data_IF_366058613451
#
_entry.id   IF_366058613451
#
_cell.length_a   1.000
_cell.length_b   1.000
_cell.length_c   1.000
_cell.angle_alpha   90.00
_cell.angle_beta   90.00
_cell.angle_gamma   90.00
#
_symmetry.space_group_name_H-M   'P 1'
#
loop_
_entity.id
_entity.type
_entity.pdbx_description
1 polymer ?
#
# COMPACT_ATOMS: atom_id res chain seq x y z
N UNK A 1 -19.22 -28.79 -75.38
CA UNK A 1 -18.36 -27.56 -74.85
C UNK A 1 -18.96 -26.45 -73.72
N UNK A 2 -20.34 -26.30 -74.52
CA UNK A 2 -21.20 -24.89 -73.74
C UNK A 2 -21.73 -25.54 -72.37
N UNK A 3 -22.36 -27.06 -72.63
CA UNK A 3 -23.23 -27.15 -71.51
C UNK A 3 -22.36 -27.06 -69.86
N UNK A 4 -21.53 -27.53 -70.09
CA UNK A 4 -20.40 -27.74 -68.61
C UNK A 4 -20.46 -26.24 -67.75
N UNK A 5 -20.28 -25.51 -68.61
CA UNK A 5 -19.97 -23.89 -68.07
C UNK A 5 -20.90 -23.50 -67.79
N UNK A 6 -22.09 -23.48 -67.99
CA UNK A 6 -23.57 -23.34 -67.62
C UNK A 6 -23.96 -23.69 -66.10
N UNK A 7 -23.28 -24.97 -66.10
CA UNK A 7 -23.72 -26.17 -64.84
C UNK A 7 -23.15 -25.75 -64.17
N UNK A 8 -21.70 -25.13 -63.85
CA UNK A 8 -20.85 -24.77 -62.92
C UNK A 8 -21.17 -23.76 -62.21
N UNK A 9 -21.64 -22.21 -63.71
CA UNK A 9 -21.76 -21.15 -63.31
C UNK A 9 -23.12 -21.29 -62.35
N UNK A 10 -24.50 -21.83 -62.76
CA UNK A 10 -25.67 -22.05 -61.49
C UNK A 10 -25.06 -22.90 -60.15
N UNK A 11 -24.34 -23.67 -60.38
CA UNK A 11 -24.13 -24.34 -58.79
C UNK A 11 -22.90 -23.09 -58.09
N UNK A 12 -22.42 -22.48 -58.29
CA UNK A 12 -21.74 -21.31 -58.06
C UNK A 12 -22.03 -20.51 -57.31
N UNK A 13 -23.50 -20.07 -58.28
CA UNK A 13 -24.31 -18.73 -57.94
C UNK A 13 -25.45 -19.14 -56.46
N UNK A 14 -25.49 -21.04 -56.63
CA UNK A 14 -26.80 -21.50 -55.72
C UNK A 14 -25.90 -21.30 -54.45
N UNK A 15 -24.37 -21.77 -54.21
CA UNK A 15 -23.47 -21.91 -53.38
C UNK A 15 -23.15 -20.43 -52.71
N UNK A 16 -22.90 -19.44 -53.38
CA UNK A 16 -23.14 -17.84 -53.02
C UNK A 16 -23.94 -17.24 -52.11
N UNK A 17 -25.25 -18.03 -52.70
CA UNK A 17 -26.79 -17.26 -52.37
C UNK A 17 -27.00 -18.11 -50.69
N UNK A 18 -27.05 -19.57 -50.81
CA UNK A 18 -26.51 -20.40 -49.73
C UNK A 18 -25.75 -19.80 -48.84
N UNK A 19 -24.85 -19.18 -48.96
CA UNK A 19 -23.72 -18.63 -47.75
C UNK A 19 -23.95 -17.11 -47.43
N UNK A 20 -24.18 -16.68 -48.49
CA UNK A 20 -25.36 -14.83 -48.24
C UNK A 20 -26.49 -15.38 -47.16
N UNK A 21 -27.31 -16.65 -47.21
CA UNK A 21 -28.51 -16.92 -46.69
C UNK A 21 -27.93 -17.44 -44.82
N UNK A 22 -26.89 -18.23 -45.03
CA UNK A 22 -26.49 -18.66 -43.83
C UNK A 22 -25.26 -17.84 -42.88
N UNK A 23 -25.14 -16.71 -43.47
CA UNK A 23 -24.88 -15.42 -43.08
C UNK A 23 -25.45 -15.35 -42.44
N UNK A 24 -26.53 -14.38 -42.92
CA UNK A 24 -28.05 -14.10 -42.15
C UNK A 24 -28.31 -14.86 -40.84
N UNK A 25 -28.27 -16.06 -41.24
CA UNK A 25 -29.04 -17.30 -39.73
C UNK A 25 -28.06 -17.18 -39.27
N UNK A 26 -26.58 -16.80 -39.29
CA UNK A 26 -25.45 -16.37 -38.03
C UNK A 26 -25.84 -14.96 -37.56
N UNK A 27 -25.97 -14.26 -38.18
CA UNK A 27 -25.84 -12.84 -37.69
C UNK A 27 -27.25 -12.69 -36.39
N UNK A 28 -28.88 -13.02 -37.43
CA UNK A 28 -29.94 -13.31 -36.51
C UNK A 28 -30.12 -13.88 -35.68
N UNK A 29 -29.46 -15.24 -35.69
CA UNK A 29 -29.34 -16.42 -34.44
C UNK A 29 -28.37 -15.89 -33.09
N UNK A 30 -29.07 -14.97 -32.31
CA UNK A 30 -28.86 -14.77 -31.43
C UNK A 30 -28.96 -16.36 -30.35
N UNK A 31 -27.62 -16.85 -29.67
CA UNK A 31 -28.42 -17.52 -28.32
C UNK A 31 -29.15 -17.46 -27.51
N UNK A 32 -29.58 -18.17 -27.58
CA UNK A 32 -31.05 -18.45 -26.42
C UNK A 32 -30.07 -19.18 -25.43
N UNK A 33 -29.84 -18.39 -24.41
CA UNK A 33 -28.66 -18.68 -23.38
C UNK A 33 -29.99 -18.31 -22.42
N UNK A 34 -30.53 -19.55 -21.95
CA UNK A 34 -31.21 -19.93 -20.90
C UNK A 34 -30.55 -18.83 -20.08
N UNK A 35 -31.17 -17.64 -19.31
CA UNK A 35 -30.51 -17.07 -18.43
C UNK A 35 -30.30 -17.54 -17.19
N UNK A 36 -29.85 -18.44 -16.57
CA UNK A 36 -29.06 -18.63 -15.54
C UNK A 36 -29.29 -17.30 -14.91
N UNK A 37 -30.27 -17.38 -14.03
CA UNK A 37 -30.85 -16.90 -12.84
C UNK A 37 -29.37 -16.82 -11.67
N UNK A 38 -28.30 -16.52 -12.04
CA UNK A 38 -27.27 -16.16 -10.77
C UNK A 38 -28.12 -15.29 -10.03
N UNK A 39 -28.89 -15.25 -9.05
CA UNK A 39 -28.89 -14.75 -7.92
C UNK A 39 -28.14 -13.74 -7.82
N UNK A 40 -27.80 -12.36 -8.81
CA UNK A 40 -26.80 -11.45 -7.94
C UNK A 40 -26.88 -11.57 -6.45
N UNK A 41 -25.80 -12.74 -5.80
CA UNK A 41 -25.82 -12.14 -4.16
C UNK A 41 -25.37 -11.03 -3.87
N UNK A 42 -26.40 -10.19 -3.45
CA UNK A 42 -26.36 -8.75 -3.19
C UNK A 42 -24.93 -9.18 -1.71
N UNK A 43 -23.92 -8.67 -2.11
CA UNK A 43 -22.62 -8.43 -1.86
C UNK A 43 -22.98 -8.01 -0.40
N UNK A 44 -22.67 -8.37 1.10
CA UNK A 44 -22.87 -7.38 1.97
C UNK A 44 -21.53 -6.55 1.86
N UNK A 45 -21.58 -5.15 2.60
CA UNK A 45 -20.81 -3.89 2.00
C UNK A 45 -20.22 -3.66 3.74
N UNK A 46 -18.94 -3.81 3.89
CA UNK A 46 -18.50 -3.59 5.53
C UNK A 46 -18.68 -2.01 5.49
N UNK A 47 -18.24 -1.29 4.56
CA UNK A 47 -17.89 -0.10 4.35
C UNK A 47 -17.68 0.29 3.53
N UNK A 48 -16.77 1.25 2.54
CA UNK A 48 -16.25 1.25 1.52
C UNK A 48 -15.47 0.92 0.75
N UNK A 49 -15.04 0.63 -0.87
CA UNK A 49 -14.00 0.56 -1.49
C UNK A 49 -13.26 1.37 -1.60
N UNK A 50 -12.42 1.21 -2.02
CA UNK A 50 -10.87 2.15 -2.18
C UNK A 50 -10.04 1.98 -3.70
N UNK A 51 -9.31 3.28 -4.45
CA UNK A 51 -9.12 2.90 -5.35
C UNK A 51 -7.91 2.57 -5.05
N UNK A 52 -6.51 2.08 -5.72
CA UNK A 52 -5.71 1.58 -5.57
C UNK A 52 -4.32 2.78 -5.21
N UNK A 53 -4.47 3.62 -5.23
CA UNK A 53 -3.97 5.02 -5.31
C UNK A 53 -4.83 5.63 -3.90
N UNK A 54 -5.80 5.40 -3.52
CA UNK A 54 -6.07 5.40 -2.02
C UNK A 54 -5.69 4.51 -1.25
N UNK A 55 -5.15 3.53 -1.23
CA UNK A 55 -4.15 2.24 -0.64
C UNK A 55 -2.45 2.43 -0.44
N UNK A 56 -2.12 2.45 -2.01
CA UNK A 56 -0.60 2.38 -2.24
C UNK A 56 -0.24 3.99 -2.34
N UNK A 57 0.20 4.33 -0.85
CA UNK A 57 0.72 5.78 -1.15
C UNK A 57 1.89 5.95 -0.97
N UNK A 58 2.44 7.15 -0.92
CA UNK A 58 3.85 7.35 -0.04
C UNK A 58 3.30 7.79 1.25
N UNK A 59 4.61 8.03 2.01
CA UNK A 59 4.29 8.51 3.35
C UNK A 59 5.14 9.32 3.90
N UNK A 60 6.04 9.74 2.84
CA UNK A 60 6.96 10.68 3.08
C UNK A 60 7.36 11.15 1.51
N UNK A 61 8.17 12.67 1.73
CA UNK A 61 8.95 13.63 0.97
C UNK A 61 10.23 13.61 1.73
N UNK A 62 11.38 13.56 0.76
CA UNK A 62 12.80 13.91 0.73
C UNK A 62 13.18 14.83 -0.30
N UNK A 63 13.25 16.10 -0.48
CA UNK A 63 14.50 17.03 -0.82
C UNK A 63 15.60 17.22 -0.92
N UNK A 64 16.68 16.49 -1.41
CA UNK A 64 18.18 16.77 -1.58
C UNK A 64 18.71 18.30 -2.66
N UNK A 65 19.13 18.96 -1.97
CA UNK A 65 19.28 20.10 -2.08
C UNK A 65 20.96 21.05 -1.51
N UNK A 66 21.68 21.49 -2.23
CA UNK A 66 22.75 22.41 -1.75
C UNK A 66 23.58 21.47 -1.01
N UNK A 67 23.63 19.84 -1.23
CA UNK A 67 23.77 19.13 -0.12
C UNK A 67 23.55 18.69 1.06
N UNK A 68 22.43 19.07 0.88
CA UNK A 68 21.54 19.12 2.73
C UNK A 68 20.31 18.11 2.27
N UNK A 69 19.99 17.43 3.03
CA UNK A 69 18.33 16.50 2.74
C UNK A 69 18.12 17.03 3.80
N UNK A 70 16.19 17.02 3.25
CA UNK A 70 15.34 17.88 4.01
C UNK A 70 14.16 16.88 3.65
N UNK A 71 13.23 16.44 4.67
CA UNK A 71 12.11 15.89 5.00
C UNK A 71 11.06 16.37 5.53
N UNK A 72 9.94 15.37 5.14
CA UNK A 72 8.65 16.17 5.88
C UNK A 72 7.37 14.71 5.59
N UNK A 73 6.62 14.52 6.41
CA UNK A 73 6.06 13.46 6.48
C UNK A 73 4.17 14.32 6.42
N UNK A 74 4.40 15.47 6.57
CA UNK A 74 2.77 16.26 6.15
C UNK A 74 2.69 16.19 5.00
N UNK A 75 0.88 15.32 5.43
CA UNK A 75 -0.11 15.11 4.15
C UNK A 75 -0.26 16.37 3.31
N UNK A 76 -0.05 17.63 3.14
CA UNK A 76 0.06 18.22 2.21
C UNK A 76 1.33 18.20 1.47
N UNK A 77 1.94 18.26 1.68
CA UNK A 77 3.37 18.30 0.64
C UNK A 77 3.02 16.98 -0.30
N UNK A 78 3.04 15.74 0.75
CA UNK A 78 2.76 14.43 0.21
C UNK A 78 1.53 14.10 -0.83
N UNK A 79 0.87 14.56 -0.32
CA UNK A 79 -0.58 14.59 -1.59
C UNK A 79 -0.66 15.54 -2.71
N UNK A 80 0.48 16.65 -2.62
CA UNK A 80 0.34 17.97 -3.51
C UNK A 80 1.26 16.88 -4.61
N UNK A 81 2.19 16.99 -4.76
CA UNK A 81 3.35 15.73 -5.53
C UNK A 81 2.45 14.38 -5.81
N UNK A 82 2.19 13.56 -4.69
CA UNK A 82 1.47 12.17 -5.56
C UNK A 82 0.30 12.84 -6.04
N UNK A 83 -0.28 13.61 -6.22
CA UNK A 83 -1.94 13.94 -7.23
C UNK A 83 -1.26 14.69 -8.25
N UNK A 84 -0.23 15.60 -8.33
CA UNK A 84 0.41 16.34 -9.13
C UNK A 84 0.52 15.23 -10.21
N UNK A 85 1.36 13.68 -9.74
CA UNK A 85 1.99 12.64 -10.79
C UNK A 85 0.96 11.87 -11.28
N UNK A 86 -0.21 11.37 -10.85
CA UNK A 86 -1.28 11.04 -11.89
C UNK A 86 -0.93 11.90 -13.06
N UNK A 87 -0.82 12.80 -13.41
CA UNK A 87 -0.90 14.16 -14.74
C UNK A 87 0.76 13.71 -15.90
N UNK A 88 1.24 13.18 -14.66
CA UNK A 88 2.60 13.34 -15.38
C UNK A 88 2.76 11.74 -16.51
N UNK A 89 3.18 12.39 -17.94
CA UNK A 89 3.49 11.51 -19.05
C UNK A 89 4.76 10.94 -18.93
N UNK A 90 4.95 9.67 -17.92
CA UNK A 90 6.65 8.70 -18.05
C UNK A 90 6.50 8.03 -19.45
N UNK A 91 7.79 8.15 -19.68
CA UNK A 91 8.15 7.09 -21.11
C UNK A 91 8.35 5.99 -20.72
N UNK A 92 8.59 5.13 -21.31
CA UNK A 92 9.27 3.69 -20.84
C UNK A 92 10.11 3.25 -19.98
N UNK A 93 9.27 2.91 -19.07
CA UNK A 93 10.34 2.35 -18.27
C UNK A 93 11.42 1.34 -17.98
N UNK A 94 12.70 1.55 -18.32
CA UNK A 94 13.71 0.67 -18.39
C UNK A 94 14.43 0.22 -16.93
N UNK A 95 15.15 -1.23 -17.00
CA UNK A 95 16.01 -1.22 -16.04
C UNK A 95 17.53 -0.83 -16.25
N UNK A 96 17.39 -0.38 -15.25
CA UNK A 96 19.30 -0.12 -15.10
C UNK A 96 19.83 -1.07 -14.26
N UNK A 97 19.04 -1.92 -13.79
CA UNK A 97 20.13 -2.79 -13.08
C UNK A 97 20.00 -2.76 -11.67
N UNK A 98 20.90 -3.62 -11.33
CA UNK A 98 21.38 -3.98 -10.00
C UNK A 98 22.67 -2.77 -9.80
N UNK A 99 22.96 -2.10 -8.74
CA UNK A 99 23.60 -1.17 -8.69
C UNK A 99 24.48 -1.83 -7.13
N UNK A 100 25.86 -1.47 -6.92
CA UNK A 100 26.41 -1.55 -5.90
C UNK A 100 25.63 -0.47 -4.60
N UNK A 101 25.46 -0.68 -3.56
CA UNK A 101 24.95 0.02 -2.44
C UNK A 101 25.24 1.64 -2.39
N UNK A 102 26.60 1.73 -2.06
CA UNK A 102 27.41 3.23 -2.35
C UNK A 102 26.86 3.67 -3.88
N UNK A 103 27.25 2.98 -4.41
CA UNK A 103 26.13 3.93 -5.75
C UNK A 103 25.03 4.06 -6.08
N UNK A 104 24.29 3.23 -5.62
CA UNK A 104 22.53 3.08 -5.42
C UNK A 104 22.37 4.51 -4.81
N UNK A 105 22.73 4.79 -3.21
CA UNK A 105 22.60 5.95 -2.39
C UNK A 105 22.98 7.31 -3.09
N UNK A 106 24.53 7.17 -3.66
CA UNK A 106 24.59 8.49 -4.39
C UNK A 106 23.58 9.28 -5.91
N UNK A 107 22.94 8.09 -6.51
CA UNK A 107 22.00 8.26 -7.17
C UNK A 107 20.75 8.59 -6.82
N UNK A 108 19.87 8.15 -5.66
CA UNK A 108 18.82 8.57 -5.31
C UNK A 108 19.19 9.75 -4.55
N UNK A 109 20.22 9.99 -4.26
CA UNK A 109 20.41 11.08 -2.87
C UNK A 109 21.05 12.17 -3.29
N UNK A 110 21.24 12.73 -4.91
CA UNK A 110 21.91 13.61 -5.70
C UNK A 110 21.30 14.88 -5.30
N UNK A 111 22.25 15.71 -5.50
CA UNK A 111 22.34 17.44 -5.70
C UNK A 111 20.46 17.76 -6.48
N UNK A 112 19.12 18.26 -5.97
CA UNK A 112 18.54 18.40 -7.32
C UNK A 112 17.48 17.43 -7.45
N UNK A 113 17.61 16.76 -6.16
CA UNK A 113 16.03 15.64 -6.51
C UNK A 113 14.68 16.00 -5.42
N UNK A 114 14.05 14.99 -5.37
CA UNK A 114 13.09 15.31 -4.55
C UNK A 114 12.38 13.20 -4.90
N UNK A 115 12.26 12.53 -3.55
CA UNK A 115 11.97 11.39 -3.47
C UNK A 115 10.89 11.37 -2.81
N UNK A 116 9.86 10.31 -3.64
CA UNK A 116 8.65 9.61 -2.91
C UNK A 116 8.77 8.69 -2.36
N UNK A 117 8.51 8.40 -0.92
CA UNK A 117 9.09 7.12 0.13
C UNK A 117 7.87 6.56 0.28
N UNK A 118 7.32 5.49 0.19
CA UNK A 118 6.51 4.32 -0.09
C UNK A 118 7.01 3.23 1.67
N UNK A 119 5.85 3.02 2.32
CA UNK A 119 6.18 2.23 3.25
C UNK A 119 6.72 1.12 3.40
N UNK A 120 6.24 0.18 2.20
CA UNK A 120 7.24 -1.08 1.50
C UNK A 120 7.50 -1.11 -0.31
N UNK A 121 7.83 -1.86 -0.31
CA UNK A 121 7.97 -2.34 -1.96
C UNK A 121 6.49 -2.54 -2.45
N UNK A 122 6.15 -1.50 -3.42
CA UNK A 122 5.25 -1.89 -4.14
C UNK A 122 5.26 -1.98 -5.73
N UNK A 123 4.52 -3.31 -5.95
CA UNK A 123 4.41 -4.39 -7.15
C UNK A 123 4.23 -3.11 -8.18
N UNK A 124 4.68 -3.01 -9.80
CA UNK A 124 4.99 -1.91 -10.56
C UNK A 124 3.03 -2.37 -11.05
N UNK A 125 2.90 -3.82 -10.93
CA UNK A 125 1.49 -4.04 -12.02
C UNK A 125 0.22 -3.16 -10.89
N UNK A 126 0.39 -3.05 -9.75
CA UNK A 126 -0.11 -2.03 -8.93
C UNK A 126 -0.11 -0.62 -9.53
N UNK A 127 1.08 -0.38 -9.43
CA UNK A 127 1.56 0.92 -9.83
C UNK A 127 0.70 1.61 -11.12
N UNK A 128 1.00 0.76 -12.37
CA UNK A 128 0.18 0.92 -13.85
C UNK A 128 -1.10 1.05 -13.86
N UNK A 129 -1.83 0.48 -12.38
CA UNK A 129 -3.18 1.33 -12.46
C UNK A 129 -3.38 2.49 -12.12
N UNK A 130 -2.44 3.04 -11.70
CA UNK A 130 -2.32 4.34 -11.04
C UNK A 130 -2.08 5.51 -11.93
N UNK A 131 -0.37 5.18 -12.38
CA UNK A 131 -0.64 6.29 -13.50
C UNK A 131 -0.07 5.29 -14.99
N UNK A 132 -0.49 6.08 -15.27
CA UNK A 132 0.09 5.70 -17.11
C UNK A 132 2.05 5.27 -17.56
N UNK A 133 1.82 4.02 -16.84
CA UNK A 133 3.66 3.63 -16.73
C UNK A 133 3.38 2.54 -17.56
N UNK A 134 4.18 2.20 -18.95
CA UNK A 134 4.49 1.09 -19.45
C UNK A 134 6.31 1.12 -19.42
N UNK A 135 6.55 0.21 -19.40
CA UNK A 135 7.79 -0.79 -19.98
C UNK A 135 7.78 -2.46 -20.19
N UNK A 136 9.32 -2.99 -20.34
CA UNK A 136 9.23 -4.35 -20.50
C UNK A 136 9.55 -4.64 -19.23
N UNK A 137 9.56 -5.80 -18.88
CA UNK A 137 9.78 -6.88 -17.55
C UNK A 137 9.25 -6.45 -15.98
N UNK A 138 7.66 -5.02 -16.28
CA UNK A 138 7.80 -4.87 -15.16
C UNK A 138 6.82 -5.69 -14.20
N UNK A 139 6.02 -6.79 -14.86
CA UNK A 139 5.40 -7.74 -14.24
C UNK A 139 5.36 -8.31 -13.08
N UNK A 140 6.74 -8.58 -12.11
CA UNK A 140 7.31 -8.75 -11.42
C UNK A 140 8.10 -7.69 -10.83
N UNK A 141 8.18 -6.60 -11.29
CA UNK A 141 9.06 -5.83 -10.82
C UNK A 141 8.39 -4.69 -9.56
N UNK A 142 9.34 -4.60 -8.38
CA UNK A 142 8.56 -3.65 -7.27
C UNK A 142 9.66 -2.31 -7.36
N UNK A 143 9.35 -1.54 -6.27
CA UNK A 143 10.09 -0.35 -6.32
C UNK A 143 9.43 0.04 -4.59
N UNK A 144 9.77 1.29 -4.09
CA UNK A 144 9.67 1.79 -2.47
C UNK A 144 9.97 3.21 -2.40
N UNK A 145 10.35 3.46 -3.67
CA UNK A 145 11.05 5.15 -4.27
C UNK A 145 10.51 5.60 -5.60
N UNK A 146 10.29 6.62 -5.08
CA UNK A 146 10.30 7.25 -6.84
C UNK A 146 11.06 8.53 -6.48
N UNK A 147 12.38 8.61 -7.40
CA UNK A 147 12.79 9.96 -7.47
C UNK A 147 13.18 10.70 -9.02
N UNK A 148 12.60 11.96 -8.21
CA UNK A 148 11.93 13.01 -9.54
C UNK A 148 13.90 13.77 -9.61
N UNK A 149 14.59 13.50 -10.56
CA UNK A 149 15.74 14.57 -11.17
C UNK A 149 15.24 15.74 -11.64
N UNK A 150 15.23 16.35 -10.29
CA UNK A 150 15.10 18.06 -11.47
C UNK A 150 16.25 18.86 -12.21
N UNK A 151 16.79 17.97 -12.11
CA UNK A 151 17.71 18.40 -12.68
C UNK A 151 17.67 18.22 -14.56
N UNK A 152 17.79 19.00 -15.52
CA UNK A 152 17.46 18.78 -16.82
C UNK A 152 18.52 17.84 -18.16
N UNK A 153 18.37 17.18 -17.86
CA UNK A 153 19.27 16.53 -19.12
C UNK A 153 19.46 16.94 -20.72
N UNK A 154 20.83 16.52 -21.33
CA UNK A 154 20.98 17.01 -22.48
C UNK A 154 20.08 16.89 -23.66
N UNK A 155 19.21 16.14 -23.63
CA UNK A 155 18.48 15.77 -23.98
C UNK A 155 16.86 16.67 -23.93
N UNK A 156 17.01 17.58 -22.67
CA UNK A 156 15.91 18.73 -23.08
C UNK A 156 14.67 17.81 -21.53
N UNK A 157 14.93 16.54 -21.39
CA UNK A 157 13.68 15.85 -20.84
C UNK A 157 14.60 15.63 -19.01
N UNK A 158 13.56 14.85 -18.02
CA UNK A 158 14.20 14.93 -16.74
C UNK A 158 14.10 13.48 -15.99
N UNK A 159 14.75 13.09 -15.81
CA UNK A 159 15.39 11.67 -15.23
C UNK A 159 13.95 11.46 -14.51
N UNK A 160 13.38 10.17 -14.04
CA UNK A 160 12.75 9.42 -12.89
C UNK A 160 13.46 8.39 -12.50
N UNK A 161 13.28 7.85 -11.65
CA UNK A 161 14.05 6.65 -11.03
C UNK A 161 13.04 5.85 -10.07
N UNK A 162 12.49 4.77 -10.17
CA UNK A 162 12.29 3.91 -9.30
C UNK A 162 13.05 2.96 -8.45
N UNK A 163 12.90 2.69 -7.42
CA UNK A 163 13.99 2.29 -7.09
C UNK A 163 13.74 1.32 -5.47
N UNK A 164 14.45 0.11 -5.65
CA UNK A 164 13.98 -0.88 -4.83
C UNK A 164 15.18 -1.07 -3.62
N UNK A 165 15.16 -0.73 -2.64
CA UNK A 165 16.13 -0.14 -1.93
C UNK A 165 17.10 -1.75 -0.80
N UNK A 166 15.61 -2.82 -1.14
CA UNK A 166 15.64 -4.11 -0.33
C UNK A 166 17.20 -4.82 -1.57
N UNK A 167 16.67 -4.63 -3.17
CA UNK A 167 17.50 -5.58 -3.87
C UNK A 167 18.51 -4.30 -4.75
N UNK A 168 18.70 -2.97 -4.18
CA UNK A 168 19.76 -2.04 -5.03
C UNK A 168 19.12 -2.10 -6.26
N UNK A 169 18.05 -2.21 -7.09
CA UNK A 169 17.32 -2.59 -8.19
C UNK A 169 16.90 -1.15 -8.73
N UNK A 170 17.14 -0.30 -9.79
CA UNK A 170 17.00 0.85 -10.12
C UNK A 170 16.50 0.77 -11.39
N UNK A 171 15.08 1.21 -11.86
CA UNK A 171 14.20 1.73 -12.89
C UNK A 171 14.29 2.83 -13.12
N UNK A 172 14.56 3.59 -14.89
CA UNK A 172 14.65 4.51 -15.17
C UNK A 172 13.56 5.07 -15.87
N UNK A 173 12.88 5.91 -15.93
CA UNK A 173 12.21 6.78 -17.20
C UNK A 173 12.43 8.08 -17.12
N UNK A 174 11.82 9.19 -17.97
CA UNK A 174 12.04 10.14 -18.27
C UNK A 174 10.75 11.29 -18.43
N UNK A 175 10.51 12.19 -17.69
CA UNK A 175 9.26 12.98 -18.00
C UNK A 175 9.63 14.22 -18.64
N UNK A 176 8.80 15.29 -19.32
CA UNK A 176 8.71 16.52 -20.03
C UNK A 176 8.74 17.95 -18.94
N UNK A 177 9.46 18.91 -19.42
CA UNK A 177 9.57 20.09 -18.34
C UNK A 177 7.50 20.34 -17.55
N UNK A 178 6.98 20.21 -18.36
CA UNK A 178 5.56 20.14 -17.88
C UNK A 178 4.96 19.60 -16.48
N UNK A 179 5.35 18.15 -16.33
CA UNK A 179 5.14 17.45 -15.54
C UNK A 179 5.97 17.50 -14.03
N UNK A 180 7.21 17.69 -14.10
CA UNK A 180 8.11 17.92 -13.21
C UNK A 180 8.04 19.38 -12.31
N UNK A 181 7.45 20.61 -12.77
CA UNK A 181 7.19 21.29 -12.01
C UNK A 181 7.06 22.06 -11.06
N UNK A 182 5.94 20.95 -10.24
CA UNK A 182 6.02 20.98 -8.89
C UNK A 182 7.07 20.16 -7.59
N UNK A 183 7.77 19.26 -8.18
CA UNK A 183 8.76 18.81 -7.93
C UNK A 183 10.33 19.48 -7.66
N UNK A 184 9.88 20.48 -9.02
CA UNK A 184 11.28 21.65 -9.02
C UNK A 184 10.89 22.64 -7.55
N UNK A 185 9.46 22.94 -8.14
CA UNK A 185 9.01 23.86 -6.72
C UNK A 185 9.50 23.78 -5.45
N UNK A 186 9.20 22.48 -5.12
CA UNK A 186 9.45 22.09 -3.66
C UNK A 186 10.87 21.71 -2.97
N UNK A 187 11.82 21.14 -4.33
CA UNK A 187 12.61 21.29 -4.25
C UNK A 187 13.95 22.50 -4.30
N UNK A 188 12.91 23.50 -4.75
CA UNK A 188 13.84 25.39 -4.61
C UNK A 188 13.19 25.57 -3.30
N UNK A 189 12.37 25.05 -2.86
CA UNK A 189 11.79 26.06 -1.30
C UNK A 189 11.90 25.28 -0.48
N UNK A 190 13.15 23.74 -0.61
CA UNK A 190 13.36 22.87 0.56
C UNK A 190 14.05 23.69 1.86
N UNK A 191 14.78 24.91 1.29
CA UNK A 191 16.06 25.08 2.82
C UNK A 191 15.31 26.43 3.14
N UNK A 192 14.20 26.90 2.37
CA UNK A 192 13.49 27.80 3.03
C UNK A 192 12.71 27.66 4.72
N UNK A 193 12.85 28.64 5.07
CA UNK A 193 12.83 28.61 6.75
C UNK A 193 11.02 28.03 6.91
N UNK A 194 11.28 26.53 7.91
CA UNK A 194 9.95 26.23 8.11
C UNK A 194 8.96 25.33 6.91
N UNK A 195 9.65 25.42 5.40
CA UNK A 195 9.66 24.15 4.29
C UNK A 195 9.55 23.06 4.97
N UNK A 196 10.76 22.24 5.09
CA UNK A 196 10.95 21.27 5.28
C UNK A 196 11.91 21.18 6.82
N UNK A 197 12.10 19.87 7.32
CA UNK A 197 12.83 19.44 8.02
C UNK A 197 13.89 19.25 7.95
N UNK A 198 15.32 19.69 8.02
CA UNK A 198 16.92 19.44 7.59
C UNK A 198 17.15 17.86 8.33
N UNK A 199 17.63 16.89 7.62
CA UNK A 199 17.70 15.99 8.32
C UNK A 199 19.43 15.24 7.83
N UNK A 200 20.78 15.31 8.77
CA UNK A 200 22.08 15.06 8.12
C UNK A 200 21.77 13.41 7.89
N UNK A 201 22.97 13.18 7.27
CA UNK A 201 22.87 11.65 6.78
C UNK A 201 23.34 10.94 7.85
N UNK A 202 23.44 9.75 7.91
CA UNK A 202 23.90 8.96 9.13
C UNK A 202 24.14 7.20 8.34
N UNK A 203 25.27 6.68 8.46
CA UNK A 203 25.14 5.24 7.49
C UNK A 203 25.56 4.35 8.25
N UNK A 204 23.85 3.89 8.83
CA UNK A 204 24.49 2.68 9.73
C UNK A 204 24.82 1.29 9.06
N UNK A 205 25.19 1.02 7.89
CA UNK A 205 25.57 -0.24 7.19
C UNK A 205 25.84 -0.04 5.51
N UNK A 206 24.39 -0.48 5.05
CA UNK A 206 24.10 -0.82 3.71
C UNK A 206 23.83 0.86 2.31
N UNK A 207 22.70 1.29 3.55
CA UNK A 207 21.99 2.32 3.18
C UNK A 207 21.92 3.68 3.87
N UNK A 208 21.81 4.45 3.34
CA UNK A 208 22.22 5.86 4.55
C UNK A 208 20.17 6.01 4.40
N UNK A 209 20.24 6.45 6.32
CA UNK A 209 18.79 7.15 6.93
C UNK A 209 19.47 8.52 7.17
N UNK A 210 18.09 9.27 7.24
CA UNK A 210 18.11 10.51 7.44
C UNK A 210 17.56 10.64 9.12
N UNK A 211 18.31 11.55 9.71
CA UNK A 211 18.16 11.84 11.49
C UNK A 211 18.32 13.73 11.82
N UNK A 212 17.37 13.76 12.53
CA UNK A 212 17.28 15.16 12.96
C UNK A 212 18.06 15.19 14.49
N UNK A 213 18.89 15.93 14.95
CA UNK A 213 19.22 16.45 16.21
C UNK A 213 18.17 17.11 17.05
N UNK A 214 17.41 17.76 15.96
CA UNK A 214 16.57 18.21 17.21
C UNK A 214 15.17 17.50 17.41
N UNK A 215 14.53 18.37 19.01
CA UNK A 215 13.22 17.36 19.72
C UNK A 215 12.30 17.99 18.65
N UNK A 216 11.36 17.22 19.03
CA UNK A 216 9.79 17.06 17.55
C UNK A 216 8.59 17.25 18.95
N UNK A 217 8.02 18.25 18.93
CA UNK A 217 6.61 18.81 19.17
C UNK A 217 5.45 18.74 18.41
N UNK A 218 5.05 17.22 18.66
CA UNK A 218 3.56 16.99 18.13
C UNK A 218 2.42 16.75 19.40
N UNK A 219 1.07 16.83 18.84
CA UNK A 219 -0.27 16.59 19.51
C UNK A 219 -0.54 15.51 19.56
N UNK A 220 -1.01 14.61 20.58
CA UNK A 220 -1.75 13.49 20.79
C UNK A 220 -2.64 13.73 20.10
N UNK A 221 -3.64 13.08 19.61
CA UNK A 221 -5.31 12.94 18.97
C UNK A 221 -6.00 12.07 19.84
N UNK A 222 -7.24 12.62 20.00
CA UNK A 222 -7.93 11.03 20.78
C UNK A 222 -9.21 11.01 19.93
N UNK A 223 -9.87 10.20 19.91
CA UNK A 223 -11.33 9.69 18.80
C UNK A 223 -12.30 8.65 19.83
N UNK A 224 -13.70 8.91 19.59
CA UNK A 224 -14.91 8.13 19.64
C UNK A 224 -14.74 7.30 18.50
N UNK A 225 -14.41 6.19 18.93
CA UNK A 225 -14.67 5.05 18.05
C UNK A 225 -16.21 4.58 17.80
N UNK A 226 -16.84 4.16 16.50
CA UNK A 226 -17.87 3.13 16.14
C UNK A 226 -17.38 1.75 15.81
N UNK A 227 -18.65 1.49 16.83
CA UNK A 227 -18.59 -0.10 16.91
C UNK A 227 -19.19 -0.55 15.75
N UNK A 228 -18.33 -1.60 15.11
CA UNK A 228 -19.48 -1.82 13.71
C UNK A 228 -19.93 -3.41 14.56
N UNK A 229 -21.13 -3.74 13.69
CA UNK A 229 -21.71 -4.78 13.66
C UNK A 229 -21.07 -6.28 13.98
N UNK A 230 -20.90 -7.39 14.06
CA UNK A 230 -20.44 -8.42 13.47
C UNK A 230 -21.06 -9.25 12.74
N UNK A 231 -22.38 -9.18 13.05
CA UNK A 231 -23.18 -9.40 11.53
C UNK A 231 -22.88 -9.14 10.11
N UNK A 232 -22.36 -7.73 10.26
CA UNK A 232 -22.16 -6.86 8.86
C UNK A 232 -20.90 -8.08 8.33
N UNK A 233 -19.56 -8.54 9.30
CA UNK A 233 -18.55 -9.10 8.82
C UNK A 233 -18.93 -10.70 8.31
N UNK A 234 -20.03 -11.23 9.57
CA UNK A 234 -20.78 -12.59 9.56
C UNK A 234 -20.85 -13.11 7.84
N UNK A 235 -21.59 -11.91 7.61
CA UNK A 235 -22.36 -11.82 6.55
C UNK A 235 -21.80 -11.71 5.09
N UNK A 236 -20.10 -10.92 5.29
CA UNK A 236 -19.61 -10.46 4.07
C UNK A 236 -18.90 -11.55 4.22
N UNK A 237 -17.69 -12.26 5.16
CA UNK A 237 -16.95 -13.27 5.03
C UNK A 237 -17.45 -14.44 4.74
N UNK A 238 -18.39 -14.86 5.24
CA UNK A 238 -19.02 -16.37 5.11
C UNK A 238 -19.82 -16.51 3.47
N UNK A 239 -19.09 -17.15 2.67
CA UNK A 239 -19.29 -18.15 1.41
C UNK A 239 -20.93 -18.55 1.20
N UNK A 240 -20.89 -18.81 2.57
CA UNK A 240 -22.80 -19.65 2.30
C UNK A 240 -23.18 -19.18 3.36
N UNK A 241 -24.36 -18.30 3.24
CA UNK A 241 -25.28 -18.15 3.90
C UNK A 241 -25.97 -19.36 4.95
N UNK A 242 -25.72 -20.24 5.72
CA UNK A 242 -26.00 -21.21 6.35
C UNK A 242 -26.43 -20.68 7.53
N UNK A 243 -26.95 -21.96 8.31
CA UNK A 243 -27.30 -21.11 9.64
C UNK A 243 -25.24 -20.54 10.61
N UNK A 244 -25.55 -19.13 10.26
CA UNK A 244 -24.25 -19.11 11.23
C UNK A 244 -24.63 -19.02 13.07
N UNK A 245 -23.73 -20.42 13.77
CA UNK A 245 -23.60 -20.38 15.21
C UNK A 245 -22.92 -19.52 15.74
N UNK A 246 -23.33 -19.27 16.44
CA UNK A 246 -22.60 -17.86 17.58
C UNK A 246 -22.29 -18.92 18.61
N UNK A 247 -20.87 -18.80 19.18
CA UNK A 247 -19.99 -20.11 19.87
C UNK A 247 -19.41 -18.61 20.88
N UNK A 248 -19.95 -17.87 21.60
CA UNK A 248 -19.80 -17.05 22.72
C UNK A 248 -18.69 -15.89 22.26
N UNK A 249 -17.57 -15.83 21.85
CA UNK A 249 -16.86 -14.80 21.03
C UNK A 249 -16.27 -15.12 19.61
N UNK A 250 -17.12 -16.36 19.18
CA UNK A 250 -16.48 -16.78 18.01
C UNK A 250 -17.75 -17.22 17.37
N UNK A 251 -17.93 -16.89 15.83
CA UNK A 251 -19.05 -17.09 14.55
C UNK A 251 -18.29 -18.30 13.95
N UNK A 252 -19.52 -19.24 13.42
CA UNK A 252 -18.97 -20.47 12.70
C UNK A 252 -19.69 -20.78 11.91
N UNK A 253 -19.86 -21.04 10.34
CA UNK A 253 -20.74 -21.41 9.42
C UNK A 253 -20.42 -22.58 9.19
N UNK A 254 -19.50 -23.60 10.13
CA UNK A 254 -19.01 -25.21 9.68
C UNK A 254 -17.52 -25.22 8.62
N UNK A 255 -17.64 -24.12 7.97
CA UNK A 255 -16.36 -24.07 6.98
C UNK A 255 -15.10 -23.32 7.50
N UNK A 256 -15.89 -22.36 8.09
CA UNK A 256 -15.00 -20.84 8.19
C UNK A 256 -15.45 -20.18 10.03
N UNK A 257 -14.34 -19.57 10.76
CA UNK A 257 -14.59 -19.10 12.06
C UNK A 257 -13.99 -17.46 12.19
N UNK A 258 -15.08 -17.00 12.50
CA UNK A 258 -14.47 -15.63 12.92
C UNK A 258 -14.32 -15.77 14.43
N UNK A 259 -13.29 -15.41 14.81
CA UNK A 259 -12.97 -14.97 16.14
C UNK A 259 -12.62 -13.51 17.19
N UNK A 260 -13.56 -12.95 17.69
CA UNK A 260 -13.62 -12.27 18.27
C UNK A 260 -12.26 -11.93 19.77
N UNK A 261 -11.33 -11.07 19.65
CA UNK A 261 -10.90 -10.14 20.72
C UNK A 261 -11.39 -8.78 21.37
N UNK A 262 -12.70 -9.10 21.90
CA UNK A 262 -13.31 -8.09 22.53
C UNK A 262 -12.88 -7.21 23.75
N UNK A 263 -11.59 -6.97 23.96
CA UNK A 263 -10.76 -6.01 24.68
C UNK A 263 -10.42 -5.51 23.54
N UNK A 264 -9.24 -5.78 22.53
CA UNK A 264 -9.41 -4.73 21.30
C UNK A 264 -9.90 -4.32 20.26
N UNK A 265 -11.26 -4.90 20.49
CA UNK A 265 -11.89 -4.59 19.11
C UNK A 265 -11.47 -5.41 17.99
N UNK A 266 -10.61 -6.70 18.08
CA UNK A 266 -9.99 -7.07 16.56
C UNK A 266 -11.17 -8.44 16.52
N UNK A 267 -11.48 -8.82 15.44
CA UNK A 267 -12.03 -9.70 14.36
C UNK A 267 -11.09 -10.23 13.92
N UNK A 268 -10.66 -12.19 13.58
CA UNK A 268 -10.07 -12.94 12.84
C UNK A 268 -10.91 -14.14 12.25
N UNK A 269 -11.14 -13.53 11.20
CA UNK A 269 -11.41 -14.45 10.17
C UNK A 269 -10.10 -16.13 9.94
N UNK A 270 -11.29 -16.96 9.68
CA UNK A 270 -9.99 -18.34 9.51
C UNK A 270 -10.92 -18.82 8.53
N UNK A 271 -10.26 -19.66 7.49
CA UNK A 271 -10.72 -20.60 6.71
C UNK A 271 -9.69 -21.65 6.39
N UNK A 272 -9.89 -22.31 7.66
CA UNK A 272 -8.91 -23.92 7.56
C UNK A 272 -8.51 -24.46 6.48
N UNK A 273 -9.47 -24.50 5.37
CA UNK A 273 -9.23 -25.41 4.38
C UNK A 273 -8.29 -24.31 3.08
N UNK A 274 -7.79 -23.52 3.73
CA UNK A 274 -6.74 -22.81 2.75
C UNK A 274 -5.70 -22.58 3.65
N UNK A 275 -5.47 -23.38 4.27
CA UNK A 275 -4.23 -23.16 5.17
C UNK A 275 -2.90 -23.67 4.39
N UNK A 276 -1.95 -22.81 4.55
CA UNK A 276 -1.00 -23.41 3.44
C UNK A 276 0.56 -23.29 4.45
N UNK A 277 1.46 -23.97 4.09
CA UNK A 277 2.92 -23.81 4.75
C UNK A 277 3.56 -23.04 3.75
N UNK A 278 3.64 -22.14 3.73
CA UNK A 278 4.49 -20.86 3.01
C UNK A 278 6.07 -20.93 3.07
N UNK A 279 6.74 -21.74 2.38
CA UNK A 279 8.15 -21.80 1.81
C UNK A 279 8.57 -21.69 0.46
N UNK A 280 9.76 -20.52 0.55
CA UNK A 280 10.33 -20.02 -0.98
C UNK A 280 9.13 -19.60 -2.11
N UNK A 281 8.37 -18.45 -1.92
CA UNK A 281 7.70 -17.77 -2.59
C UNK A 281 8.50 -17.10 -3.77
N UNK A 282 7.87 -17.21 -4.94
CA UNK A 282 8.35 -16.63 -6.02
C UNK A 282 8.15 -14.87 -6.25
N UNK A 283 9.13 -14.35 -6.83
CA UNK A 283 8.42 -12.49 -6.90
C UNK A 283 7.08 -12.54 -7.29
N UNK A 284 6.75 -13.37 -8.92
CA UNK A 284 5.37 -13.16 -9.25
C UNK A 284 4.59 -13.27 -8.25
N UNK A 285 4.62 -14.43 -7.67
CA UNK A 285 3.42 -15.27 -6.31
C UNK A 285 2.76 -13.52 -5.76
N UNK A 286 4.30 -13.03 -4.88
CA UNK A 286 4.07 -12.22 -4.32
C UNK A 286 3.33 -11.37 -4.65
N UNK A 287 3.99 -10.76 -6.12
CA UNK A 287 3.16 -8.82 -6.71
C UNK A 287 1.57 -9.88 -6.89
N UNK A 288 1.00 -11.19 -6.81
CA UNK A 288 -0.51 -11.42 -7.48
C UNK A 288 -0.97 -11.62 -5.72
N UNK A 289 -0.50 -12.13 -4.60
CA UNK A 289 -0.94 -12.31 -3.20
C UNK A 289 -1.00 -10.60 -2.78
N UNK A 290 0.25 -9.83 -2.93
CA UNK A 290 -0.11 -8.49 -2.74
C UNK A 290 -1.45 -7.85 -2.95
N UNK A 291 -1.58 -8.16 -4.41
CA UNK A 291 -2.92 -7.72 -5.42
C UNK A 291 -4.26 -8.03 -5.06
N UNK A 292 -4.29 -9.50 -4.75
CA UNK A 292 -4.90 -10.43 -4.49
C UNK A 292 -5.72 -9.98 -2.79
N UNK A 293 -4.66 -9.73 -1.61
CA UNK A 293 -5.10 -9.31 -1.06
C UNK A 293 -6.10 -7.30 -0.55
N UNK A 294 -5.33 -7.20 -1.75
CA UNK A 294 -6.44 -5.48 -1.68
C UNK A 294 -7.36 -5.90 -2.43
N UNK A 295 -7.32 -6.57 -3.45
CA UNK A 295 -8.80 -7.24 -4.23
C UNK A 295 -9.63 -7.55 -2.81
N UNK A 296 -9.40 -8.74 -2.39
CA UNK A 296 -10.26 -8.96 -1.10
C UNK A 296 -11.01 -8.44 -0.16
N UNK A 297 -10.17 -6.94 0.30
CA UNK A 297 -10.63 -5.55 1.15
C UNK A 297 -11.63 -5.03 0.18
N UNK A 298 -11.21 -5.05 -1.02
CA UNK A 298 -12.29 -4.41 -1.88
C UNK A 298 -13.52 -5.04 -2.24
N UNK A 299 -13.33 -6.52 -2.54
CA UNK A 299 -14.45 -7.26 -2.65
C UNK A 299 -15.60 -7.06 -1.56
N UNK A 300 -15.78 -6.50 -0.38
CA UNK A 300 -16.30 -6.49 0.84
C UNK A 300 -16.44 -5.18 0.80
N UNK A 301 -16.05 -4.30 0.48
CA UNK A 301 -16.40 -2.91 1.17
C UNK A 301 -15.30 -3.24 1.93
N UNK A 302 -14.10 -3.60 2.69
CA UNK A 302 -13.55 -3.59 3.88
C UNK A 302 -12.60 -1.99 4.65
N UNK A 303 -12.53 -1.54 3.79
CA UNK A 303 -12.26 -0.21 4.12
C UNK A 303 -12.51 0.92 5.09
N UNK A 304 -12.35 0.77 6.33
CA UNK A 304 -13.21 1.63 7.34
C UNK A 304 -12.54 2.89 7.80
N UNK A 305 -11.39 3.08 7.24
CA UNK A 305 -10.62 4.12 7.60
C UNK A 305 -9.64 4.20 6.52
N UNK A 306 -8.39 5.32 6.92
CA UNK A 306 -7.11 5.59 5.96
C UNK A 306 -6.33 4.80 6.52
N UNK A 307 -6.71 3.33 5.53
CA UNK A 307 -5.41 1.82 5.32
C UNK A 307 -4.42 2.16 4.55
N UNK A 308 -2.89 2.09 4.43
CA UNK A 308 -2.30 2.42 3.99
C UNK A 308 -1.17 0.86 3.68
N UNK A 309 -1.23 0.30 2.39
CA UNK A 309 0.07 -0.71 2.02
C UNK A 309 1.36 -0.68 2.88
N UNK A 310 1.68 -1.43 4.01
CA UNK A 310 2.82 -0.89 4.85
C UNK A 310 3.88 -2.14 4.56
N UNK A 311 3.49 -3.39 4.15
CA UNK A 311 4.28 -4.23 3.84
C UNK A 311 3.62 -5.64 3.67
N UNK A 312 4.70 -6.55 3.07
CA UNK A 312 4.02 -8.44 2.73
C UNK A 312 5.30 -9.19 3.48
N UNK A 313 4.60 -9.96 4.36
CA UNK A 313 5.21 -10.99 4.86
C UNK A 313 5.39 -12.34 4.08
N UNK A 314 6.73 -12.81 3.74
CA UNK A 314 6.89 -13.78 2.46
C UNK A 314 6.55 -14.93 3.39
N UNK A 315 6.58 -14.80 4.53
CA UNK A 315 6.86 -16.10 5.49
C UNK A 315 5.61 -17.01 6.03
N UNK A 316 4.71 -15.91 6.07
CA UNK A 316 3.32 -15.82 5.96
C UNK A 316 2.76 -15.84 5.31
N UNK A 317 2.57 -15.05 4.40
CA UNK A 317 1.55 -14.62 3.09
C UNK A 317 1.02 -13.68 3.48
N UNK A 318 1.57 -12.80 3.66
CA UNK A 318 0.62 -11.87 5.09
C UNK A 318 1.30 -10.44 4.50
N UNK A 319 -0.38 -9.75 3.60
CA UNK A 319 -0.23 -8.39 3.19
C UNK A 319 -0.73 -7.50 4.72
N UNK A 320 0.07 -6.82 5.13
CA UNK A 320 -0.31 -5.41 5.54
C UNK A 320 -0.77 -4.23 5.70
N UNK A 321 -2.17 -3.78 6.06
CA UNK A 321 -2.49 -2.25 5.54
C UNK A 321 -2.59 -1.65 7.14
N UNK A 322 -1.79 -0.33 7.52
CA UNK A 322 -1.89 0.09 8.59
C UNK A 322 -2.41 1.24 8.73
N UNK A 323 -2.88 1.66 9.79
CA UNK A 323 -3.95 3.27 9.51
C UNK A 323 -3.29 4.24 9.61
N UNK A 324 -3.54 4.89 8.76
CA UNK A 324 -2.78 6.11 8.86
C UNK A 324 -3.58 7.74 9.42
N UNK A 325 -3.03 8.50 10.36
CA UNK A 325 -3.51 9.65 10.76
C UNK A 325 -3.02 10.47 10.31
N UNK A 326 -3.25 11.70 9.78
CA UNK A 326 -2.21 12.46 9.48
C UNK A 326 -1.05 12.20 8.57
N UNK A 327 -0.92 11.52 7.74
CA UNK A 327 -0.01 10.85 7.22
C UNK A 327 0.75 10.34 7.57
N UNK A 328 0.96 9.99 8.91
CA UNK A 328 1.30 9.25 10.01
C UNK A 328 1.06 8.02 10.26
N UNK A 329 2.06 6.97 10.23
CA UNK A 329 1.25 5.38 10.48
C UNK A 329 0.91 5.41 11.61
N UNK A 330 -0.01 4.70 12.32
CA UNK A 330 -0.61 3.96 13.57
C UNK A 330 -0.31 2.81 13.59
N UNK A 331 0.47 2.79 14.99
CA UNK A 331 1.12 1.08 15.36
C UNK A 331 -0.04 0.90 16.78
N UNK A 332 -0.25 -0.38 16.49
CA UNK A 332 -0.67 -1.00 18.26
C UNK A 332 -0.60 -2.36 18.10
N UNK A 333 -0.13 -2.70 19.27
CA UNK A 333 0.15 -4.05 20.05
C UNK A 333 -0.59 -5.23 19.59
N UNK A 334 -2.37 -4.77 19.77
CA UNK A 334 -3.06 -5.51 19.54
C UNK A 334 -3.81 -5.40 18.41
N UNK A 335 -3.29 -5.45 17.40
CA UNK A 335 -3.92 -5.33 16.23
C UNK A 335 -5.03 -4.14 15.68
N UNK A 336 -4.99 -2.80 16.73
CA UNK A 336 -6.37 -1.92 16.66
C UNK A 336 -5.82 -0.81 15.26
N UNK A 337 -4.76 -0.80 14.57
CA UNK A 337 -4.61 -0.42 13.99
C UNK A 337 -4.22 -0.81 12.94
N UNK A 338 -4.09 -2.08 11.86
CA UNK A 338 -3.99 -2.87 11.08
C UNK A 338 -5.09 -3.88 10.61
N UNK A 339 -5.22 -3.65 9.04
CA UNK A 339 -5.79 -4.46 8.58
C UNK A 339 -4.66 -5.76 8.15
N UNK A 340 -5.10 -7.23 8.64
CA UNK A 340 -4.03 -8.42 7.66
C UNK A 340 -4.59 -9.02 7.30
N UNK A 341 -4.01 -9.64 5.72
CA UNK A 341 -4.80 -10.51 4.74
C UNK A 341 -3.73 -11.68 4.66
N UNK A 342 -4.06 -12.57 4.93
CA UNK A 342 -2.97 -13.67 4.62
C UNK A 342 -3.77 -14.52 3.66
N UNK A 343 -2.55 -14.95 2.59
CA UNK A 343 -3.35 -15.49 1.34
C UNK A 343 -3.19 -17.00 1.38
N UNK A 344 -4.07 -18.20 1.31
CA UNK A 344 -4.12 -19.84 1.40
C UNK A 344 -3.64 -20.03 0.14
N UNK A 345 -4.04 -21.12 -0.59
CA UNK A 345 -4.00 -22.07 -1.65
C UNK A 345 -4.81 -21.32 -2.42
N UNK A 346 -5.85 -21.28 -2.64
CA UNK A 346 -6.26 -20.96 -3.68
C UNK A 346 -7.59 -19.45 -3.58
N UNK A 347 -7.72 -19.16 -1.89
CA UNK A 347 -8.93 -17.93 -1.29
C UNK A 347 -7.89 -17.76 -0.05
N UNK A 348 -8.12 -16.65 0.29
CA UNK A 348 -7.74 -16.09 1.89
C UNK A 348 -8.09 -16.91 2.98
N UNK A 349 -6.85 -17.25 3.40
CA UNK A 349 -6.38 -18.21 5.00
C UNK A 349 -7.09 -17.75 6.19
N UNK A 350 -6.83 -16.01 6.39
CA UNK A 350 -6.97 -15.47 7.41
C UNK A 350 -7.14 -13.61 6.96
N UNK A 351 -7.90 -13.47 7.92
CA UNK A 351 -8.34 -11.79 7.95
C UNK A 351 -8.26 -11.21 9.00
N UNK A 352 -7.58 -10.63 9.30
CA UNK A 352 -7.29 -9.63 10.82
C UNK A 352 -7.86 -8.14 10.96
N UNK A 353 -8.77 -7.95 11.33
CA UNK A 353 -9.18 -5.94 11.29
C UNK A 353 -9.22 -5.73 12.79
N UNK A 354 -9.79 -4.74 13.21
CA UNK A 354 -10.52 -3.76 14.25
C UNK A 354 -11.90 -3.83 13.34
N UNK A 355 -12.91 -4.21 14.00
CA UNK A 355 -14.00 -4.10 14.02
C UNK A 355 -14.84 -2.68 14.60
N UNK A 356 -13.91 -1.60 14.31
CA UNK A 356 -14.58 0.05 14.46
C UNK A 356 -13.65 0.48 13.49
N UNK A 357 -14.21 2.31 13.90
CA UNK A 357 -13.47 3.06 12.91
C UNK A 357 -13.62 4.45 13.77
N UNK A 358 -12.39 4.97 13.86
CA UNK A 358 -12.26 6.49 14.06
C UNK A 358 -13.87 7.35 13.34
N UNK A 359 -14.35 7.61 14.81
CA UNK A 359 -15.74 8.48 14.14
C UNK A 359 -15.40 10.16 14.76
N UNK A 360 -15.18 10.13 15.95
CA UNK A 360 -15.26 11.50 16.60
C UNK A 360 -14.03 12.35 16.76
N UNK A 361 -13.34 12.92 16.31
CA UNK A 361 -12.19 13.49 17.21
C UNK A 361 -12.56 14.57 18.78
N UNK A 362 -11.59 14.03 19.50
CA UNK A 362 -11.91 15.28 20.59
C UNK A 362 -10.42 16.09 20.36
N UNK A 363 -10.77 17.46 19.72
CA UNK A 363 -9.26 18.07 19.94
C UNK A 363 -8.80 18.97 21.23
N UNK A 364 -9.92 18.92 21.74
CA UNK A 364 -9.54 19.80 23.10
C UNK A 364 -8.86 18.77 24.38
N UNK A 365 -8.80 17.56 23.87
CA UNK A 365 -8.23 16.63 25.17
C UNK A 365 -6.63 16.50 24.40
N UNK A 366 -6.53 17.20 23.85
CA UNK A 366 -5.43 16.90 22.70
C UNK A 366 -3.69 17.43 23.67
N UNK A 367 -3.07 16.48 23.73
CA UNK A 367 -1.69 16.93 25.06
C UNK A 367 -0.24 17.03 23.96
N UNK A 368 0.67 18.11 23.87
CA UNK A 368 1.63 18.38 23.02
C UNK A 368 2.65 17.37 24.32
N UNK A 369 3.38 16.43 23.25
CA UNK A 369 4.37 15.89 23.27
C UNK A 369 5.30 16.55 22.84
N UNK A 370 6.08 16.02 23.30
CA UNK A 370 7.88 16.69 23.05
C UNK A 370 8.44 15.27 22.88
N UNK A 371 8.99 15.04 21.72
CA UNK A 371 9.63 13.67 21.43
C UNK A 371 11.29 13.87 21.16
N UNK A 372 11.90 13.02 21.70
CA UNK A 372 13.76 13.37 21.75
C UNK A 372 13.94 13.12 20.04
N UNK A 373 15.02 13.32 20.04
CA UNK A 373 15.64 14.03 18.64
C UNK A 373 15.61 12.26 17.91
N UNK A 374 15.37 12.15 16.59
CA UNK A 374 15.59 10.77 16.05
C UNK A 374 17.46 10.10 16.07
N UNK A 375 18.09 11.34 16.35
CA UNK A 375 19.64 10.87 16.75
C UNK A 375 19.83 10.18 18.06
N UNK A 376 18.89 10.35 19.08
CA UNK A 376 18.37 9.81 20.27
C UNK A 376 18.60 8.74 20.30
N UNK A 377 17.13 8.86 19.39
CA UNK A 377 16.47 7.35 19.01
C UNK A 377 17.36 6.45 18.47
N UNK A 378 17.94 6.70 17.66
CA UNK A 378 19.01 5.84 16.65
C UNK A 378 19.86 4.94 17.61
N UNK A 379 20.63 6.30 18.73
CA UNK A 379 21.26 5.50 19.47
C UNK A 379 21.03 4.78 20.54
N UNK A 380 20.00 5.37 21.00
CA UNK A 380 18.98 3.78 21.72
C UNK A 380 18.57 2.89 20.83
N UNK A 381 18.23 2.56 19.99
CA UNK A 381 18.01 1.20 19.16
C UNK A 381 19.47 0.55 18.64
N UNK A 382 20.46 1.22 18.46
CA UNK A 382 21.75 0.93 18.58
C UNK A 382 22.63 -0.04 19.81
N UNK A 383 22.02 0.57 20.89
CA UNK A 383 22.25 0.02 22.29
C UNK A 383 21.59 -1.51 22.21
N UNK A 384 20.65 -1.74 21.77
CA UNK A 384 19.42 -2.50 21.82
C UNK A 384 20.15 -4.17 21.82
N UNK A 385 20.35 -5.31 22.31
CA UNK A 385 21.15 -6.20 22.01
C UNK A 385 20.12 -6.93 20.82
N UNK A 386 18.77 -6.92 21.08
CA UNK A 386 17.88 -7.96 20.20
C UNK A 386 17.70 -6.63 18.57
N UNK A 387 18.38 -6.13 18.44
CA UNK A 387 18.35 -4.88 17.47
C UNK A 387 19.83 -4.86 16.87
N UNK A 388 20.01 -5.86 15.27
CA UNK A 388 21.09 -5.58 14.34
C UNK A 388 21.01 -4.02 13.58
N UNK A 389 21.57 -3.26 13.97
CA UNK A 389 21.39 -1.65 13.50
C UNK A 389 21.83 -1.48 12.06
N UNK A 390 22.44 -2.83 11.50
CA UNK A 390 22.85 -2.87 10.19
C UNK A 390 21.38 -3.25 9.36
N UNK A 391 20.70 -3.80 9.83
CA UNK A 391 19.45 -3.89 8.94
C UNK A 391 17.90 -3.06 9.54
N UNK A 392 18.55 -2.02 10.25
CA UNK A 392 17.53 -0.95 10.12
C UNK A 392 17.29 -0.19 8.68
N UNK A 393 16.03 0.22 8.20
CA UNK A 393 15.71 1.20 7.55
C UNK A 393 15.43 2.39 7.18
N UNK A 394 14.69 2.47 8.30
CA UNK A 394 14.14 4.08 8.70
C UNK A 394 13.89 4.42 10.09
N UNK A 395 13.55 5.54 10.56
CA UNK A 395 12.97 6.18 11.48
C UNK A 395 12.70 7.05 10.98
N UNK A 396 11.21 7.45 11.41
CA UNK A 396 10.19 8.35 11.29
C UNK A 396 9.09 8.44 12.36
N UNK A 397 8.25 8.95 12.18
CA UNK A 397 7.19 9.97 13.55
C UNK A 397 6.16 8.87 12.95
N UNK A 398 5.19 8.60 13.86
CA UNK A 398 4.13 7.51 13.95
C UNK A 398 3.10 8.12 15.03
N UNK A 399 2.06 7.60 15.15
CA UNK A 399 1.37 7.12 16.52
C UNK A 399 1.77 5.58 17.00
N UNK A 400 1.55 5.82 18.48
CA UNK A 400 1.12 4.41 19.23
C UNK A 400 -0.25 4.65 19.77
N UNK A 401 -1.20 3.62 19.43
CA UNK A 401 -2.68 3.59 19.16
C UNK A 401 -3.04 2.75 20.78
N UNK A 402 -3.86 3.07 21.57
CA UNK A 402 -4.30 2.37 22.69
C UNK A 402 -5.52 3.01 23.12
N UNK A 403 -6.05 1.86 23.86
CA UNK A 403 -7.86 2.72 24.72
C UNK A 403 -7.57 3.30 25.53
N UNK A 404 -8.17 4.91 25.48
CA UNK A 404 -7.97 5.41 26.94
C UNK A 404 -7.88 4.59 28.27
N UNK A 405 -7.69 4.50 29.28
CA UNK A 405 -7.72 3.73 30.22
C UNK A 405 -9.21 4.46 31.30
N UNK A 406 -10.67 4.26 30.79
CA UNK A 406 -11.70 5.10 30.97
C UNK A 406 -13.11 3.43 31.14
N UNK A 407 -13.16 2.76 31.86
CA UNK A 407 -14.40 1.73 32.87
C UNK A 407 -13.89 0.88 31.69
N UNK A 408 -12.99 -0.02 31.38
CA UNK A 408 -13.37 -1.44 30.28
C UNK A 408 -14.32 -0.87 29.07
N UNK A 409 -14.73 0.13 28.89
CA UNK A 409 -15.64 0.35 27.63
C UNK A 409 -15.31 0.23 26.43
N UNK A 410 -14.34 0.90 26.37
CA UNK A 410 -13.16 0.74 24.73
C UNK A 410 -14.35 1.68 23.75
N UNK A 411 -14.31 2.93 24.30
CA UNK A 411 -14.64 3.91 23.74
C UNK A 411 -14.19 5.13 22.82
N UNK A 412 -13.19 5.40 23.38
CA UNK A 412 -12.06 6.27 23.32
C UNK A 412 -10.63 5.76 22.82
N UNK A 413 -9.98 6.20 21.84
CA UNK A 413 -8.64 5.61 21.35
C UNK A 413 -7.71 6.48 21.99
N UNK A 414 -6.99 6.61 22.47
CA UNK A 414 -5.61 7.56 22.40
C UNK A 414 -4.44 7.35 20.92
N UNK A 415 -4.09 8.23 20.49
CA UNK A 415 -2.74 8.24 19.34
C UNK A 415 -1.81 9.27 20.01
N UNK A 416 -0.80 8.16 20.97
CA UNK A 416 -0.03 9.04 21.45
C UNK A 416 1.43 9.03 20.28
N UNK A 417 1.46 10.36 19.63
CA UNK A 417 2.67 10.60 19.09
C UNK A 417 4.19 9.79 19.53
N UNK A 418 4.91 9.02 18.67
CA UNK A 418 6.14 8.18 19.15
C UNK A 418 7.06 8.14 17.70
N UNK A 419 8.25 7.30 18.01
CA UNK A 419 8.92 7.15 16.66
C UNK A 419 8.66 5.52 16.52
N UNK A 420 8.54 5.77 14.70
CA UNK A 420 8.43 4.40 15.08
C UNK A 420 9.78 4.01 13.55
N UNK A 421 10.15 2.72 13.95
CA UNK A 421 11.53 2.22 13.14
C UNK A 421 10.93 1.01 12.26
N UNK A 422 11.88 0.88 11.26
CA UNK A 422 11.43 0.06 9.76
C UNK A 422 12.84 -0.95 10.46
N UNK A 423 12.63 -1.97 10.33
CA UNK A 423 13.13 -3.35 10.49
C UNK A 423 13.09 -4.59 9.89
N UNK A 424 13.90 -5.08 8.94
CA UNK A 424 13.51 -6.38 8.04
C UNK A 424 12.29 -6.47 7.42
N UNK A 425 12.02 -5.34 6.79
CA UNK A 425 10.57 -4.98 6.19
C UNK A 425 9.19 -4.40 6.93
N UNK A 426 9.10 -4.68 8.60
CA UNK A 426 8.27 -4.62 9.35
C UNK A 426 8.49 -3.23 10.12
N UNK A 427 7.15 -2.27 10.73
CA UNK A 427 7.15 -1.28 11.78
C UNK A 427 7.27 -2.14 13.31
N UNK A 428 7.75 -1.26 14.17
CA UNK A 428 8.41 -0.97 15.24
C UNK A 428 7.54 0.32 15.93
N UNK A 429 7.54 0.17 17.14
CA UNK A 429 7.27 1.35 17.87
C UNK A 429 8.56 1.63 18.53
N UNK A 430 9.51 2.73 18.23
CA UNK A 430 10.51 2.97 19.28
C UNK A 430 10.46 2.83 20.73
N UNK A 431 10.54 1.77 21.93
CA UNK A 431 10.26 2.12 23.08
C UNK A 431 11.18 2.51 23.40
N UNK A 432 11.40 4.15 23.83
CA UNK A 432 12.67 4.93 24.29
C UNK A 432 12.11 4.56 25.91
N UNK A 433 12.14 3.73 26.77
CA UNK A 433 12.38 3.61 27.86
C UNK A 433 12.83 4.56 28.32
N UNK A 434 12.20 5.80 29.37
CA UNK A 434 12.84 7.14 29.37
C UNK A 434 13.95 7.18 30.47
N UNK A 435 15.21 7.86 29.65
CA UNK A 435 15.78 8.43 30.57
C UNK A 435 15.52 9.48 31.54
N UNK A 436 14.71 8.78 32.66
CA UNK A 436 14.98 9.24 34.10
C UNK A 436 15.88 10.45 34.73
#
# INVERSE_FOLDING_TARGET
>A
MKTNVFIRGTLLSVLVILSIVLSYFIWKGQPDYETINVKEVEKTSIDKQKTAMQVFRPMMIQANQKNSHFQTNDSEYVNELAADARSFSFSEVVLSGKKRSAEYDRIIHQNGTIELIYPNNIPFSIFSQIFQVDGKELENATFNRIIFDTNKTDTGLFTVYFTNDYEDTIYQSSLQERDIKSAQKIVNEADKKNALTEVPEVLPSKHSIFLSNEPVKMKSEKYIVDSMDINLFTKALFPDMGSVKNEDNSYTNGSSKIVLDTDNKVLEYINPSQESMMNNESTAKRVSRIQDSFNFVNEHAGWTDNYYYTGYLAQSGTANFSLFVNNLQVLSSSGMAQIAVTEGQEAVYKYSRPYFKLDYPIPRESEDVTLPSSVSVYNSLKENPNIDIESLQMITLGYQMNWTEDKGLNRIVVLSPTWIFKYNGQWFVADLKGSE
#
